data_IF_504702055737
#
_entry.id   IF_504702055737
#
_cell.length_a   1.000
_cell.length_b   1.000
_cell.length_c   1.000
_cell.angle_alpha   90.00
_cell.angle_beta   90.00
_cell.angle_gamma   90.00
#
_symmetry.space_group_name_H-M   'P 1'
#
loop_
_entity.id
_entity.type
_entity.pdbx_description
1 polymer ?
#
# COMPACT_ATOMS: atom_id res chain seq x y z
N UNK A 1 -5.04 -22.22 14.40
CA UNK A 1 -6.02 -21.15 13.67
C UNK A 1 -4.70 -20.83 12.71
N UNK A 2 -5.32 -20.94 11.21
CA UNK A 2 -4.49 -20.12 10.10
C UNK A 2 -5.09 -18.56 10.80
N UNK A 3 -4.04 -17.69 10.26
CA UNK A 3 -4.39 -16.09 9.94
C UNK A 3 -4.07 -16.18 8.13
N UNK A 4 -4.78 -15.58 7.50
CA UNK A 4 -4.39 -15.46 6.30
C UNK A 4 -3.00 -14.47 6.37
N UNK A 5 -2.22 -15.48 5.58
CA UNK A 5 -0.60 -14.86 5.74
C UNK A 5 -0.71 -13.50 4.44
N UNK A 6 -0.14 -12.74 5.35
CA UNK A 6 -0.24 -11.63 4.56
C UNK A 6 1.65 -11.75 3.10
N UNK A 7 1.14 -10.76 2.32
CA UNK A 7 2.53 -10.93 1.71
C UNK A 7 3.66 -10.38 1.66
N UNK A 8 4.46 -10.51 2.03
CA UNK A 8 5.98 -10.00 2.92
C UNK A 8 6.34 -8.50 1.66
N UNK A 9 6.37 -9.27 0.58
CA UNK A 9 7.40 -8.39 -0.72
C UNK A 9 6.10 -7.57 -0.52
N UNK A 10 4.51 -7.52 -0.91
CA UNK A 10 3.63 -6.47 -0.54
C UNK A 10 3.52 -5.27 0.10
N UNK A 11 3.94 -5.89 1.38
CA UNK A 11 3.96 -5.03 2.63
C UNK A 11 5.49 -4.30 2.83
N UNK A 12 6.56 -4.90 2.11
CA UNK A 12 7.71 -3.86 2.00
C UNK A 12 7.34 -3.09 0.84
N UNK A 13 6.88 -3.24 -0.65
CA UNK A 13 6.69 -1.92 -1.33
C UNK A 13 5.76 -1.11 -1.03
N UNK A 14 4.64 -1.96 -0.02
CA UNK A 14 3.98 -0.49 0.38
C UNK A 14 4.63 0.32 1.30
N UNK A 15 5.38 0.44 2.74
CA UNK A 15 6.45 0.99 2.93
C UNK A 15 7.32 1.64 2.05
N UNK A 16 8.05 1.09 1.35
CA UNK A 16 9.02 2.00 0.52
C UNK A 16 8.11 2.98 -0.10
N UNK A 17 6.97 2.66 -0.76
CA UNK A 17 6.29 4.07 -1.39
C UNK A 17 5.62 5.09 -0.13
N UNK A 18 4.89 4.30 0.68
CA UNK A 18 4.36 5.10 2.19
C UNK A 18 5.76 6.60 2.50
N UNK A 19 7.06 6.05 2.10
CA UNK A 19 8.23 6.32 3.00
C UNK A 19 8.69 7.56 1.89
N UNK A 20 8.76 7.00 0.09
CA UNK A 20 8.53 7.86 -0.27
C UNK A 20 7.77 8.93 -0.85
N UNK A 21 6.81 8.55 -0.27
CA UNK A 21 5.63 9.93 -0.24
C UNK A 21 5.78 10.90 0.77
N UNK A 22 6.30 10.22 2.13
CA UNK A 22 6.41 10.85 3.31
C UNK A 22 8.39 12.16 3.13
N UNK A 23 8.88 11.40 1.74
CA UNK A 23 9.81 12.36 1.78
C UNK A 23 9.63 13.49 0.66
N UNK A 24 8.58 13.51 0.28
CA UNK A 24 8.38 14.00 -1.39
C UNK A 24 7.62 15.45 -0.63
N UNK A 25 6.94 15.21 1.02
CA UNK A 25 5.87 16.52 1.42
C UNK A 25 4.84 16.12 1.78
N UNK A 26 4.82 14.51 1.89
CA UNK A 26 3.53 14.62 2.31
C UNK A 26 2.98 14.18 3.46
N UNK A 27 1.95 14.35 4.24
CA UNK A 27 1.74 14.14 5.87
C UNK A 27 1.24 12.59 6.04
N UNK A 28 1.24 11.57 6.65
CA UNK A 28 1.10 10.87 6.92
C UNK A 28 -0.43 11.19 8.24
N UNK A 29 -1.68 10.66 7.54
CA UNK A 29 -2.97 11.08 8.66
C UNK A 29 -3.63 10.46 9.45
N UNK A 30 -3.67 9.03 8.53
CA UNK A 30 -3.96 7.98 9.39
C UNK A 30 -3.26 6.76 8.86
N UNK A 31 -3.09 5.52 9.18
CA UNK A 31 -2.33 4.21 9.15
C UNK A 31 -3.05 3.31 10.23
N UNK A 32 -4.00 2.16 9.14
CA UNK A 32 -4.14 0.85 10.07
C UNK A 32 -4.09 -0.25 9.49
N UNK A 33 -3.28 -0.89 10.91
CA UNK A 33 -3.60 -2.11 10.15
C UNK A 33 -4.48 -3.24 9.91
N UNK A 34 -4.70 -4.37 9.05
CA UNK A 34 -5.47 -5.04 9.08
C UNK A 34 -5.44 -6.37 9.34
N UNK A 35 -6.38 -7.19 9.00
CA UNK A 35 -6.19 -8.71 9.61
C UNK A 35 -5.31 -8.70 7.91
N UNK A 36 -5.71 -8.99 6.83
CA UNK A 36 -4.82 -9.04 5.91
C UNK A 36 -4.12 -8.09 4.94
N UNK A 37 -3.72 -6.93 6.08
CA UNK A 37 -2.73 -5.86 5.33
C UNK A 37 -3.09 -4.50 6.01
N UNK A 38 -2.32 -3.72 4.88
CA UNK A 38 -2.37 -2.11 5.78
C UNK A 38 -3.12 -1.05 4.82
N UNK A 39 -3.36 -0.10 5.29
CA UNK A 39 -4.10 1.18 4.65
C UNK A 39 -3.88 2.74 5.13
N UNK A 40 -3.36 3.18 4.43
CA UNK A 40 -2.92 4.53 4.67
C UNK A 40 -3.75 5.72 4.09
N UNK A 41 -3.99 6.91 4.47
CA UNK A 41 -3.81 8.33 3.88
C UNK A 41 -2.83 9.34 4.27
N UNK A 42 -2.47 10.01 3.41
CA UNK A 42 -1.51 11.01 3.33
C UNK A 42 -2.21 12.03 2.80
N UNK A 43 -1.62 13.19 2.85
CA UNK A 43 -2.03 14.35 2.36
C UNK A 43 -0.89 15.39 2.00
N UNK A 44 -0.29 16.25 1.24
CA UNK A 44 0.36 16.87 1.13
C UNK A 44 -0.43 18.65 0.85
N UNK A 45 0.32 19.38 2.03
CA UNK A 45 0.10 20.76 2.36
C UNK A 45 0.00 21.42 1.19
N UNK A 46 1.08 21.23 0.93
CA UNK A 46 1.72 22.10 -0.36
C UNK A 46 0.66 22.26 -1.93
N UNK A 47 0.66 21.25 -1.98
CA UNK A 47 -0.41 20.97 -3.21
C UNK A 47 -1.71 20.43 -3.35
N UNK A 48 -2.22 19.88 -2.45
CA UNK A 48 -3.31 19.85 -1.37
C UNK A 48 -3.90 18.24 -1.74
N UNK A 49 -3.40 17.34 -2.57
CA UNK A 49 -3.06 15.75 -2.66
C UNK A 49 -3.45 14.81 -1.96
N UNK A 50 -4.57 14.58 -1.93
CA UNK A 50 -4.86 13.41 -0.87
C UNK A 50 -4.46 11.67 -1.51
N UNK A 51 -3.99 11.02 -0.75
CA UNK A 51 -3.23 9.90 -1.35
C UNK A 51 -4.06 8.77 -0.57
N UNK A 52 -4.56 7.70 -0.75
CA UNK A 52 -4.82 6.58 -0.34
C UNK A 52 -4.29 5.25 -0.50
N UNK A 53 -3.71 4.58 0.39
CA UNK A 53 -2.41 3.97 0.19
C UNK A 53 -2.67 2.74 0.79
N UNK A 54 -3.27 1.33 0.24
CA UNK A 54 -3.16 0.23 0.61
C UNK A 54 -2.86 -1.02 0.39
N UNK A 55 -2.24 -1.86 1.03
CA UNK A 55 -1.69 -3.08 0.81
C UNK A 55 -2.61 -4.23 1.57
N UNK A 56 -3.59 -5.09 0.58
CA UNK A 56 -4.42 -5.78 1.31
C UNK A 56 -4.95 -6.66 -0.06
N UNK A 57 -5.27 -7.97 0.56
CA UNK A 57 -5.46 -8.80 -0.44
C UNK A 57 -4.95 -9.03 -1.69
N UNK A 58 -3.67 -8.88 -1.09
CA UNK A 58 -2.36 -9.88 -2.27
C UNK A 58 -2.37 -8.28 -3.16
N UNK A 59 -2.84 -7.04 -3.07
CA UNK A 59 -2.48 -5.93 -4.32
C UNK A 59 -2.57 -4.51 -3.58
N UNK A 60 -1.22 -3.88 -3.84
CA UNK A 60 -0.63 -2.55 -3.45
C UNK A 60 -1.39 -1.61 -4.73
N UNK A 61 -2.25 -0.98 -3.90
CA UNK A 61 -3.42 0.62 -4.40
C UNK A 61 -2.68 1.41 -3.64
N UNK A 62 -2.54 2.26 -5.04
CA UNK A 62 -2.66 3.81 -4.81
C UNK A 62 -3.74 4.63 -5.46
N UNK A 63 -4.50 5.30 -5.16
CA UNK A 63 -5.40 6.24 -5.23
C UNK A 63 -4.85 7.99 -4.83
N UNK A 64 -5.23 8.65 -6.19
CA UNK A 64 -4.89 10.06 -5.49
C UNK A 64 -5.50 10.98 -5.81
N UNK A 65 -6.56 11.45 -5.53
CA UNK A 65 -7.69 12.71 -5.13
C UNK A 65 -8.64 11.36 -6.08
N UNK A 66 -9.25 10.32 -5.24
CA UNK A 66 -10.08 9.53 -5.37
C UNK A 66 -9.92 8.53 -6.77
N UNK A 67 -8.33 8.44 -7.44
CA UNK A 67 -7.85 8.33 -9.26
C UNK A 67 -7.13 7.28 -8.31
N UNK A 68 -7.83 5.76 -9.02
CA UNK A 68 -6.13 4.84 -9.17
C UNK A 68 -5.17 5.13 -10.26
N UNK A 69 -4.29 5.37 -9.20
CA UNK A 69 -3.28 5.74 -10.16
C UNK A 69 -1.76 4.54 -10.41
N UNK A 70 -2.28 3.65 -10.01
CA UNK A 70 -1.21 2.59 -9.37
C UNK A 70 -1.85 1.11 -8.44
N UNK A 71 -1.75 0.32 -9.30
CA UNK A 71 -2.00 -0.79 -8.96
C UNK A 71 -1.17 -2.10 -8.86
N UNK A 72 -1.05 -3.21 -8.32
CA UNK A 72 0.10 -4.15 -8.48
C UNK A 72 -0.33 -5.32 -7.57
N UNK A 73 -0.56 -6.25 -8.34
CA UNK A 73 -0.69 -7.42 -7.62
C UNK A 73 -0.14 -8.42 -7.29
N UNK A 74 -0.02 -9.55 -6.22
CA UNK A 74 0.68 -10.06 -5.72
C UNK A 74 -0.03 -11.67 -5.64
N UNK A 75 -0.14 -12.41 -6.17
CA UNK A 75 -1.00 -13.37 -6.51
C UNK A 75 0.11 -14.90 -6.16
N UNK A 76 -0.74 -15.66 -5.48
CA UNK A 76 -0.40 -16.83 -5.32
C UNK A 76 0.95 -17.49 -6.37
N UNK A 77 0.39 -17.19 -7.36
CA UNK A 77 1.23 -17.49 -8.76
C UNK A 77 2.80 -17.51 -8.98
N UNK A 78 3.00 -16.23 -8.28
CA UNK A 78 4.28 -15.74 -8.18
C UNK A 78 5.33 -16.83 -7.42
N UNK A 79 4.76 -17.72 -6.46
CA UNK A 79 5.53 -18.10 -5.46
C UNK A 79 5.58 -19.32 -6.59
N UNK A 80 4.91 -19.85 -7.22
CA UNK A 80 4.71 -21.35 -7.76
C UNK A 80 5.74 -21.43 -8.98
N UNK A 81 6.57 -20.10 -9.32
CA UNK A 81 7.57 -19.77 -10.40
C UNK A 81 8.76 -19.80 -10.01
N UNK A 82 9.22 -20.13 -8.53
CA UNK A 82 9.93 -19.80 -8.30
C UNK A 82 11.02 -20.72 -8.10
N UNK A 83 10.89 -22.20 -8.96
CA UNK A 83 11.76 -23.03 -9.21
C UNK A 83 11.33 -23.85 -10.45
#
# INVERSE_FOLDING_TARGET
MNKAKVNERMIFDYEERRNALLADGYRLRHETILSDGVICRLHHMANGNDIILSAKANQLQQKTNNVVVHTQNYDEADKMRQY
#
